data_IF_802439119108
#
_entry.id   IF_802439119108
#
_cell.length_a   1.000
_cell.length_b   1.000
_cell.length_c   1.000
_cell.angle_alpha   90.00
_cell.angle_beta   90.00
_cell.angle_gamma   90.00
#
_symmetry.space_group_name_H-M   'P 1'
#
loop_
_entity.id
_entity.type
_entity.pdbx_description
1 polymer ?
#
# COMPACT_ATOMS: atom_id res chain seq x y z
N UNK A 1 1.63 24.77 2.19
CA UNK A 1 1.42 23.25 1.84
C UNK A 1 1.11 22.20 3.07
N UNK A 2 0.08 22.46 3.23
CA UNK A 2 0.21 21.36 4.45
C UNK A 2 -0.02 19.85 4.18
N UNK A 3 0.55 18.78 4.69
CA UNK A 3 1.14 17.93 4.42
C UNK A 3 -0.50 16.61 4.19
N UNK A 4 -0.05 16.16 2.45
CA UNK A 4 -0.53 14.96 2.03
C UNK A 4 -0.74 13.53 2.54
N UNK A 5 0.52 13.93 4.17
CA UNK A 5 0.62 12.78 4.99
C UNK A 5 -0.56 13.05 6.09
N UNK A 6 -0.50 12.18 6.78
CA UNK A 6 -1.50 11.69 8.12
C UNK A 6 -0.27 12.81 8.61
N UNK A 7 -0.67 13.17 9.70
CA UNK A 7 0.21 13.46 10.46
C UNK A 7 1.50 12.33 11.48
N UNK A 8 0.67 11.37 11.14
CA UNK A 8 1.28 10.42 12.28
C UNK A 8 1.59 8.72 10.71
N UNK A 9 2.43 8.19 11.29
CA UNK A 9 2.38 7.04 10.36
C UNK A 9 1.05 6.22 10.14
N UNK A 10 0.59 5.73 8.81
CA UNK A 10 -0.48 5.53 8.92
C UNK A 10 0.09 4.12 9.62
N UNK A 11 -1.20 3.45 10.03
CA UNK A 11 -0.85 2.09 11.37
C UNK A 11 -2.35 1.16 10.50
N UNK A 12 -3.37 1.84 9.39
CA UNK A 12 -4.51 0.93 9.38
C UNK A 12 -4.41 1.04 7.65
N UNK A 13 -4.91 -0.26 6.69
CA UNK A 13 -4.96 -0.05 5.53
C UNK A 13 -5.99 1.29 5.03
N UNK A 14 -6.62 1.48 5.67
CA UNK A 14 -8.04 2.70 5.22
C UNK A 14 -6.88 3.86 5.05
N UNK A 15 -6.28 4.06 5.86
CA UNK A 15 -4.75 5.85 5.80
C UNK A 15 -4.24 5.27 4.28
N UNK A 16 -3.92 4.16 4.16
CA UNK A 16 -3.14 4.38 2.59
C UNK A 16 -4.23 4.56 1.71
N UNK A 17 -5.41 3.69 1.66
CA UNK A 17 -6.25 4.05 0.23
C UNK A 17 -6.44 5.73 0.21
N UNK A 18 -6.72 6.47 1.47
CA UNK A 18 -6.81 7.84 1.82
C UNK A 18 -4.99 8.32 1.08
N UNK A 19 -4.26 7.95 1.37
CA UNK A 19 -3.25 8.59 0.72
C UNK A 19 -3.26 8.30 -0.95
N UNK A 20 -3.60 7.00 -1.29
CA UNK A 20 -3.24 6.57 -2.47
C UNK A 20 -4.34 7.21 -3.26
N UNK A 21 -5.50 7.83 -2.81
CA UNK A 21 -6.94 9.02 -3.30
C UNK A 21 -6.02 10.50 -3.49
N UNK A 22 -5.42 10.56 -2.86
CA UNK A 22 -5.22 12.13 -2.48
C UNK A 22 -3.88 12.31 -3.80
N UNK A 23 -2.90 11.12 -3.95
CA UNK A 23 -2.03 11.16 -5.06
C UNK A 23 -2.32 11.00 -6.12
N UNK A 24 -3.97 10.51 -6.56
CA UNK A 24 -4.44 10.41 -7.63
C UNK A 24 -3.80 8.89 -8.36
N UNK A 25 -3.44 8.02 -7.72
CA UNK A 25 -2.85 6.55 -7.75
C UNK A 25 -4.28 6.07 -8.67
N UNK A 26 -3.59 5.34 -9.61
CA UNK A 26 -4.85 4.79 -10.52
C UNK A 26 -5.08 3.14 -10.18
N UNK A 27 -4.32 2.36 -9.26
CA UNK A 27 -4.54 1.02 -8.83
C UNK A 27 -5.29 1.06 -7.28
N UNK A 28 -6.05 2.19 -6.70
CA UNK A 28 -7.02 2.35 -5.79
C UNK A 28 -7.97 1.00 -5.83
N UNK A 29 -8.67 1.13 -6.79
CA UNK A 29 -9.63 -0.12 -6.58
C UNK A 29 -8.99 -1.85 -6.62
N UNK A 30 -8.09 -1.49 -7.23
CA UNK A 30 -7.33 -2.92 -6.96
C UNK A 30 -6.57 -3.27 -5.62
N UNK A 31 -6.29 -2.28 -5.19
CA UNK A 31 -5.72 -2.16 -3.59
C UNK A 31 -6.57 -2.40 -2.66
N UNK A 32 -8.42 -1.57 -3.11
CA UNK A 32 -9.27 -2.16 -2.18
C UNK A 32 -9.96 -3.26 -2.40
N UNK A 33 -10.04 -4.08 -3.10
CA UNK A 33 -10.53 -5.03 -3.43
C UNK A 33 -9.29 -6.14 -3.16
N UNK A 34 -8.23 -6.14 -2.71
CA UNK A 34 -7.01 -6.68 -2.47
C UNK A 34 -7.60 -6.89 -0.61
N UNK A 35 -7.69 -5.25 -0.04
CA UNK A 35 -8.26 -4.99 1.25
C UNK A 35 -9.36 -5.49 1.90
N UNK A 36 -10.22 -6.39 0.92
CA UNK A 36 -11.43 -7.18 1.28
C UNK A 36 -10.92 -8.49 2.24
N UNK A 37 -9.65 -9.18 1.45
CA UNK A 37 -8.89 -10.07 1.94
C UNK A 37 -8.60 -9.89 3.60
N UNK A 38 -8.30 -8.89 3.97
CA UNK A 38 -7.74 -8.57 5.45
C UNK A 38 -8.52 -7.65 6.22
N UNK A 39 -10.06 -7.96 5.80
CA UNK A 39 -10.80 -6.68 6.81
C UNK A 39 -11.24 -6.63 8.01
N UNK A 40 -10.64 -7.97 9.08
CA UNK A 40 -11.12 -8.20 9.93
C UNK A 40 -9.52 -8.84 10.92
N UNK A 41 -9.60 -8.42 12.07
CA UNK A 41 -8.76 -8.74 13.16
C UNK A 41 -7.30 -8.43 13.30
N UNK A 42 -6.10 -9.34 13.30
CA UNK A 42 -4.84 -8.77 13.38
C UNK A 42 -4.36 -8.09 12.21
N UNK A 43 -5.23 -8.08 10.97
CA UNK A 43 -5.27 -7.96 9.41
C UNK A 43 -5.46 -6.57 8.91
N UNK A 44 -6.31 -6.44 9.35
CA UNK A 44 -6.61 -5.21 9.92
C UNK A 44 -5.18 -3.86 9.27
N UNK A 45 -4.33 -4.33 10.09
CA UNK A 45 -3.13 -3.03 10.27
C UNK A 45 -2.14 -3.54 9.20
N UNK A 46 -1.44 -2.20 8.52
CA UNK A 46 -0.71 -2.51 7.33
C UNK A 46 0.39 -3.89 8.17
N UNK A 47 0.97 -3.94 9.18
CA UNK A 47 2.05 -4.96 9.50
C UNK A 47 1.55 -6.18 9.46
N UNK A 48 0.16 -6.67 9.46
CA UNK A 48 -0.16 -7.41 9.68
C UNK A 48 -0.87 -7.74 7.86
N UNK A 49 -1.09 -6.88 7.30
CA UNK A 49 -1.68 -7.26 6.21
C UNK A 49 -0.58 -7.84 5.33
N UNK A 50 1.33 -6.65 5.42
CA UNK A 50 2.24 -7.22 4.81
C UNK A 50 2.80 -8.34 5.22
N UNK A 51 2.69 -8.98 6.26
CA UNK A 51 3.08 -10.17 7.01
C UNK A 51 2.32 -11.58 6.69
N UNK A 52 0.97 -11.23 6.01
CA UNK A 52 0.16 -12.37 5.64
C UNK A 52 0.46 -12.55 3.90
N UNK A 53 0.64 -10.77 3.65
CA UNK A 53 1.14 -11.24 1.61
C UNK A 53 2.15 -11.62 1.47
N UNK A 54 3.16 -11.22 2.23
CA UNK A 54 4.72 -12.43 1.99
C UNK A 54 4.52 -13.73 2.18
N UNK A 55 3.44 -14.50 2.88
CA UNK A 55 3.77 -15.43 2.89
C UNK A 55 2.44 -16.22 1.56
N UNK A 56 1.83 -15.27 1.37
CA UNK A 56 0.37 -15.37 0.19
C UNK A 56 1.73 -15.69 -1.36
N UNK A 57 2.62 -14.98 -1.27
CA UNK A 57 3.46 -14.89 -2.42
C UNK A 57 5.03 -15.69 -2.54
N UNK A 58 4.91 -15.84 -1.59
CA UNK A 58 5.73 -16.65 -1.40
C UNK A 58 6.09 -18.11 -2.62
N UNK A 59 7.38 -18.22 -3.49
CA UNK A 59 7.38 -18.81 -4.40
C UNK A 59 5.73 -18.80 -5.56
N UNK A 60 5.61 -17.80 -5.58
CA UNK A 60 4.60 -17.16 -7.07
C UNK A 60 5.52 -16.36 -7.57
N UNK A 61 5.14 -16.78 -8.96
CA UNK A 61 5.39 -15.86 -10.14
C UNK A 61 4.84 -14.06 -10.45
N UNK A 62 5.60 -12.86 -9.96
CA UNK A 62 5.56 -11.19 -10.40
C UNK A 62 4.76 -11.50 -11.92
N UNK A 63 4.73 -12.50 -12.63
CA UNK A 63 4.16 -12.44 -14.53
C UNK A 63 3.13 -13.05 -14.49
N UNK A 64 2.44 -13.94 -13.16
CA UNK A 64 0.85 -13.81 -13.32
C UNK A 64 0.49 -12.81 -13.09
N UNK A 65 -0.63 -12.27 -13.68
CA UNK A 65 -1.48 -11.23 -13.69
C UNK A 65 -2.27 -11.12 -12.01
N UNK A 66 -2.76 -12.13 -11.33
CA UNK A 66 -3.37 -12.43 -10.21
C UNK A 66 -2.37 -11.52 -8.92
N UNK A 67 -1.31 -12.66 -9.60
CA UNK A 67 -0.30 -12.50 -7.89
C UNK A 67 0.59 -11.07 -8.39
N UNK A 68 0.50 -10.27 -9.66
CA UNK A 68 1.05 -9.01 -9.91
C UNK A 68 0.67 -8.16 -9.14
N UNK A 69 -0.99 -7.85 -9.00
CA UNK A 69 -1.79 -6.96 -8.43
C UNK A 69 -1.29 -7.21 -6.67
N UNK A 70 -1.16 -9.12 -6.64
CA UNK A 70 -0.58 -8.75 -4.62
C UNK A 70 0.92 -8.59 -4.55
N UNK A 71 1.71 -8.47 -5.43
CA UNK A 71 3.01 -7.93 -5.22
C UNK A 71 3.11 -6.67 -5.21
N UNK A 72 2.17 -5.41 -5.96
CA UNK A 72 2.28 -4.30 -5.77
C UNK A 72 1.34 -4.03 -4.52
N UNK A 73 0.11 -4.27 -4.16
CA UNK A 73 0.17 -4.29 -2.71
C UNK A 73 1.15 -4.50 -1.62
N UNK A 74 1.64 -5.58 -2.06
CA UNK A 74 2.82 -5.60 -0.86
C UNK A 74 3.98 -4.59 -0.93
N UNK A 75 4.68 -4.22 -2.09
CA UNK A 75 5.64 -2.76 -2.34
C UNK A 75 4.60 -1.84 -1.53
N UNK A 76 3.31 -1.15 -1.68
CA UNK A 76 2.84 0.00 -0.89
C UNK A 76 2.99 -0.54 0.27
N UNK A 77 2.54 -1.60 0.98
CA UNK A 77 2.67 -1.65 2.20
C UNK A 77 4.04 -1.74 3.27
N UNK A 78 5.51 -2.52 2.17
CA UNK A 78 6.43 -2.34 2.72
C UNK A 78 7.03 -0.87 2.55
N UNK A 79 6.93 0.19 1.60
CA UNK A 79 6.71 1.33 1.47
C UNK A 79 5.97 2.47 2.90
N UNK A 80 4.98 1.59 3.09
CA UNK A 80 4.59 2.42 4.41
C UNK A 80 5.03 2.18 5.56
N UNK A 81 6.04 1.08 5.77
CA UNK A 81 6.33 0.57 6.78
C UNK A 81 7.51 1.26 6.84
N UNK A 82 8.49 1.54 5.71
CA UNK A 82 9.61 1.95 5.67
C UNK A 82 9.78 3.34 5.86
N UNK A 83 8.86 3.61 5.58
CA UNK A 83 8.48 5.27 5.75
C UNK A 83 8.47 6.65 4.03
N UNK A 84 8.60 5.40 3.41
CA UNK A 84 9.23 6.08 1.87
C UNK A 84 7.65 5.96 0.92
N UNK A 85 6.64 5.67 1.50
CA UNK A 85 5.37 5.52 0.72
C UNK A 85 4.97 7.28 0.43
N UNK A 86 5.00 7.31 -1.02
CA UNK A 86 4.78 8.61 -1.75
C UNK A 86 5.78 9.98 -1.22
N UNK A 87 7.49 9.56 -1.21
CA UNK A 87 8.42 10.33 -1.26
C UNK A 87 8.69 10.24 -2.59
N UNK A 88 8.71 9.80 -3.63
CA UNK A 88 8.60 9.61 -5.30
C UNK A 88 7.88 11.30 -6.00
N UNK A 89 7.14 11.87 -4.98
CA UNK A 89 6.68 13.13 -5.58
C UNK A 89 7.42 14.33 -5.46
N UNK A 90 8.75 14.60 -4.48
CA UNK A 90 9.12 15.55 -4.34
C UNK A 90 9.97 16.31 -4.91
N UNK A 91 10.32 15.14 -5.46
CA UNK A 91 12.06 15.06 -6.44
C UNK A 91 12.37 16.02 -7.81
N UNK A 92 11.31 16.36 -7.84
CA UNK A 92 10.58 17.38 -9.94
C UNK A 92 10.08 18.11 -9.71
N UNK A 93 10.00 19.15 -9.03
CA UNK A 93 9.14 20.45 -9.22
C UNK A 93 9.84 21.61 -7.77
N UNK A 94 11.12 21.43 -8.42
CA UNK A 94 12.06 22.75 -8.30
C UNK A 94 13.10 22.50 -9.71
N UNK A 95 12.21 22.50 -11.20
CA UNK A 95 13.80 23.10 -11.89
C UNK A 95 12.75 23.88 -12.63
#
# INVERSE_FOLDING_TARGET
>A
MLALLPQTKPEFLRDVVRMKRSRGDTDVSEFIDICRDFASGSFATIEGAARHMRRQTQGKSRFNEYWRARFAFLADLDAVLDGSFGLDFMATTNA
#
